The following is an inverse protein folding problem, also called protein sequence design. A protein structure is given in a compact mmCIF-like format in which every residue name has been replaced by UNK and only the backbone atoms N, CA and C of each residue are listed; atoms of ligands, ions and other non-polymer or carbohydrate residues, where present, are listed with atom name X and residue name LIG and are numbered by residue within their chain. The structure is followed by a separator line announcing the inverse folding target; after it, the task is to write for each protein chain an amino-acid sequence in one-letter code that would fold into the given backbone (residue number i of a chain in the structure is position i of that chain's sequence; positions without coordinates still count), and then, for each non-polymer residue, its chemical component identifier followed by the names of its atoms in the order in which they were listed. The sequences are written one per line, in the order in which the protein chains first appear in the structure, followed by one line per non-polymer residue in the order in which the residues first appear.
data_IF_624718947081
#
_entry.id   IF_624718947081
#
_cell.length_a   1.000
_cell.length_b   1.000
_cell.length_c   1.000
_cell.angle_alpha   90.00
_cell.angle_beta   90.00
_cell.angle_gamma   90.00
#
_symmetry.space_group_name_H-M   'P 1'
#
loop_
_entity.id
_entity.type
_entity.pdbx_description
1 polymer ?
#
# COMPACT_ATOMS: atom_id res chain seq x y z
N UNK A 1 10.62 2.21 16.21
CA UNK A 1 9.61 3.38 15.41
C UNK A 1 8.98 2.56 14.09
N UNK A 2 8.07 2.95 14.03
CA UNK A 2 7.54 2.70 12.45
C UNK A 2 8.07 3.87 11.31
N UNK A 3 8.60 3.18 10.22
CA UNK A 3 8.72 4.08 9.21
C UNK A 3 8.25 4.05 7.89
N UNK A 4 8.05 5.23 7.24
CA UNK A 4 7.10 5.00 6.05
C UNK A 4 8.19 5.52 4.55
N UNK A 5 8.08 4.54 3.76
CA UNK A 5 8.35 4.95 2.81
C UNK A 5 7.45 5.49 1.64
N UNK A 6 7.46 6.48 0.95
CA UNK A 6 6.37 7.14 0.39
C UNK A 6 6.86 8.14 -1.06
N UNK A 7 6.29 7.53 -2.62
CA UNK A 7 6.71 8.06 -3.10
C UNK A 7 6.32 9.98 -3.30
N UNK A 8 7.08 10.58 -4.49
CA UNK A 8 7.14 11.97 -4.49
C UNK A 8 5.87 12.97 -4.39
N UNK A 9 4.56 12.02 -4.63
CA UNK A 9 3.39 12.44 -4.34
C UNK A 9 3.08 12.12 -3.65
N UNK A 10 3.63 12.03 -2.49
CA UNK A 10 2.77 11.40 -1.39
C UNK A 10 2.29 9.91 -0.91
N UNK A 11 2.28 9.23 -1.47
CA UNK A 11 1.29 7.74 -1.25
C UNK A 11 2.45 6.86 -0.66
N UNK A 12 2.34 6.25 0.22
CA UNK A 12 2.70 5.15 0.83
C UNK A 12 2.87 4.25 0.47
N UNK A 13 4.41 4.11 -0.20
CA UNK A 13 4.92 2.95 -0.93
C UNK A 13 5.12 1.91 0.29
N UNK A 14 5.80 1.91 1.15
CA UNK A 14 5.84 0.93 2.33
C UNK A 14 6.18 1.37 4.03
N UNK A 15 5.30 0.46 4.84
CA UNK A 15 5.13 0.82 5.98
C UNK A 15 6.38 -0.12 6.83
N UNK A 16 7.48 0.36 7.89
CA UNK A 16 8.67 -0.74 8.18
C UNK A 16 7.90 -0.57 9.69
N UNK A 17 7.76 -1.74 10.26
CA UNK A 17 7.47 -1.85 11.36
C UNK A 17 8.19 -2.08 12.77
N UNK A 18 8.59 -1.72 13.82
CA UNK A 18 9.89 -2.22 14.80
C UNK A 18 9.83 -3.69 15.25
N UNK A 19 9.04 -4.17 14.48
CA UNK A 19 8.85 -5.71 15.14
C UNK A 19 9.40 -6.46 13.89
N UNK A 20 10.21 -5.99 13.01
CA UNK A 20 11.03 -6.39 11.89
C UNK A 20 10.10 -6.49 10.57
N UNK A 21 8.21 -6.28 10.71
CA UNK A 21 7.32 -6.75 9.77
C UNK A 21 7.51 -5.56 8.99
N UNK A 22 6.75 -5.63 7.51
CA UNK A 22 6.79 -4.94 6.67
C UNK A 22 5.10 -4.78 5.64
N UNK A 23 4.77 -3.86 5.26
CA UNK A 23 3.46 -4.07 4.89
C UNK A 23 3.52 -2.88 3.41
N UNK A 24 3.56 -3.34 2.15
CA UNK A 24 3.78 -2.76 1.11
C UNK A 24 2.32 -2.29 0.16
N UNK A 25 2.44 -1.40 -0.22
CA UNK A 25 0.58 -0.77 -1.57
C UNK A 25 1.46 -0.70 -2.59
N UNK A 26 0.50 -0.88 -3.57
CA UNK A 26 0.41 -0.41 -4.83
C UNK A 26 -0.95 0.75 -5.14
N UNK A 27 -0.44 1.20 -6.83
CA UNK A 27 -1.39 2.60 -6.60
C UNK A 27 -1.98 2.35 -8.17
N UNK A 28 -2.81 2.67 -8.39
CA UNK A 28 -3.24 3.59 -10.27
C UNK A 28 -2.99 4.72 -10.22
N UNK A 29 -3.27 5.25 -11.13
CA UNK A 29 -2.69 6.73 -11.86
C UNK A 29 -3.76 7.82 -10.92
N UNK A 30 -5.00 7.22 -10.59
CA UNK A 30 -5.69 8.15 -9.50
C UNK A 30 -5.17 8.14 -7.91
N UNK A 31 -4.19 7.36 -7.62
CA UNK A 31 -3.75 7.12 -6.25
C UNK A 31 -4.52 6.18 -5.37
N UNK A 32 -5.30 5.58 -6.11
CA UNK A 32 -6.22 4.47 -5.40
C UNK A 32 -5.61 3.21 -5.30
N UNK A 33 -5.54 2.78 -3.89
CA UNK A 33 -4.74 1.47 -3.24
C UNK A 33 -5.32 0.32 -4.45
N UNK A 34 -4.15 -0.37 -5.32
CA UNK A 34 -4.51 -1.85 -6.46
C UNK A 34 -3.98 -3.14 -5.28
N UNK A 35 -3.05 -3.11 -4.56
CA UNK A 35 -2.59 -4.10 -3.67
C UNK A 35 -1.87 -3.84 -2.44
N UNK A 36 -2.38 -4.44 -1.14
CA UNK A 36 -1.65 -4.47 -0.24
C UNK A 36 -1.52 -5.45 0.39
N UNK A 37 0.03 -5.80 0.58
CA UNK A 37 0.32 -6.82 1.32
C UNK A 37 0.75 -6.12 2.95
N UNK A 38 0.54 -7.36 3.90
CA UNK A 38 0.42 -6.92 5.10
C UNK A 38 1.92 -7.38 5.65
N UNK A 39 1.92 -7.07 6.74
CA UNK A 39 3.27 -7.95 7.61
C UNK A 39 3.50 -9.19 8.10
N UNK A 40 2.69 -10.50 7.18
CA UNK A 40 2.16 -11.84 7.51
C UNK A 40 2.11 -12.41 5.56
N UNK A 41 2.90 -11.20 4.71
CA UNK A 41 3.19 -11.50 3.59
C UNK A 41 1.75 -11.58 2.63
N UNK A 42 0.56 -11.69 3.06
CA UNK A 42 -0.75 -11.78 2.58
C UNK A 42 -1.15 -10.79 2.15
N UNK A 43 -1.64 -11.09 0.79
CA UNK A 43 -1.45 -9.81 -0.44
C UNK A 43 -3.17 -9.63 -0.64
N UNK A 44 -4.01 -8.51 -0.61
CA UNK A 44 -4.95 -8.23 -0.82
C UNK A 44 -4.99 -7.51 -1.99
N UNK A 45 -5.85 -7.90 -3.00
CA UNK A 45 -5.99 -6.75 -4.31
C UNK A 45 -7.37 -6.48 -4.34
N UNK A 46 -6.71 -5.10 -4.33
CA UNK A 46 -8.66 -4.64 -4.71
C UNK A 46 -8.64 -3.37 -6.24
N UNK A 47 -10.29 -4.31 -6.18
CA UNK A 47 -10.44 -4.17 -7.80
C UNK A 47 -10.97 -2.61 -7.65
N UNK A 48 -10.68 -1.80 -8.36
CA UNK A 48 -10.68 -0.23 -7.92
C UNK A 48 -11.28 0.09 -9.51
N UNK A 49 -12.14 0.24 -10.25
CA UNK A 49 -12.92 0.42 -11.58
C UNK A 49 -12.18 2.28 -11.16
N UNK A 50 -12.70 2.75 -12.19
CA UNK A 50 -12.00 3.97 -12.24
C UNK A 50 -13.05 5.34 -11.50
N UNK A 51 -14.26 4.81 -10.82
CA UNK A 51 -15.26 5.47 -9.95
C UNK A 51 -14.72 4.92 -8.23
N UNK A 52 -13.36 3.85 -8.29
CA UNK A 52 -13.40 3.92 -7.18
C UNK A 52 -14.14 2.68 -6.20
N UNK A 53 -14.65 1.91 -7.26
CA UNK A 53 -16.17 1.18 -6.29
C UNK A 53 -15.62 -0.22 -6.78
N UNK A 54 -16.04 -1.48 -6.36
CA UNK A 54 -15.86 -3.02 -6.69
C UNK A 54 -16.65 -3.07 -8.23
#
# INVERSE_FOLDING_TARGET
TTTLERKPDGEVLRINHPDGTHETFTYNELGQVLTHTDGKGQTTQLLRNGRGLP
#
